data_IF_440766251086
#
_entry.id   IF_440766251086
#
_cell.length_a   1.000
_cell.length_b   1.000
_cell.length_c   1.000
_cell.angle_alpha   90.00
_cell.angle_beta   90.00
_cell.angle_gamma   90.00
#
_symmetry.space_group_name_H-M   'P 1'
#
loop_
_entity.id
_entity.type
_entity.pdbx_description
1 polymer ?
#
# COMPACT_ATOMS: atom_id res chain seq x y z
N UNK A 1 45.52 71.27 -18.89
CA UNK A 1 45.94 69.61 -17.92
C UNK A 1 44.89 69.16 -17.69
N UNK A 2 44.34 68.22 -18.99
CA UNK A 2 44.42 66.87 -19.16
C UNK A 2 43.65 66.02 -17.84
N UNK A 3 43.06 64.83 -18.51
CA UNK A 3 42.76 63.81 -18.52
C UNK A 3 41.35 63.35 -17.08
N UNK A 4 40.85 62.30 -17.15
CA UNK A 4 39.29 62.39 -17.07
C UNK A 4 38.50 61.36 -16.22
N UNK A 5 37.47 60.80 -16.40
CA UNK A 5 36.67 59.79 -15.89
C UNK A 5 36.20 59.42 -14.88
N UNK A 6 35.03 58.55 -14.69
CA UNK A 6 34.34 57.94 -15.72
C UNK A 6 33.13 56.79 -14.75
N UNK A 7 32.02 57.19 -15.14
CA UNK A 7 30.97 56.02 -14.84
C UNK A 7 31.44 54.66 -14.01
N UNK A 8 30.40 55.38 -12.71
CA UNK A 8 30.59 54.42 -12.05
C UNK A 8 28.79 54.48 -11.35
N UNK A 9 28.14 54.54 -12.28
CA UNK A 9 26.56 54.07 -12.24
C UNK A 9 25.41 52.98 -13.00
N UNK A 10 26.55 52.49 -13.53
CA UNK A 10 25.88 51.50 -14.91
C UNK A 10 26.03 50.10 -13.96
N UNK A 11 26.92 49.71 -12.66
CA UNK A 11 26.65 48.22 -12.05
C UNK A 11 25.98 48.04 -11.15
N UNK A 12 24.85 49.21 -10.83
CA UNK A 12 23.67 48.52 -10.17
C UNK A 12 22.89 47.56 -10.82
N UNK A 13 22.20 47.61 -11.88
CA UNK A 13 21.37 47.45 -12.82
C UNK A 13 21.37 45.90 -13.60
N UNK A 14 22.42 45.29 -13.46
CA UNK A 14 23.58 43.97 -14.36
C UNK A 14 23.33 42.84 -13.44
N UNK A 15 22.86 42.54 -12.24
CA UNK A 15 22.34 41.35 -11.08
C UNK A 15 21.03 41.23 -11.55
N UNK A 16 19.99 41.55 -11.98
CA UNK A 16 18.22 40.85 -12.57
C UNK A 16 18.36 40.80 -13.49
N UNK A 17 18.85 39.26 -13.94
CA UNK A 17 18.27 38.50 -15.05
C UNK A 17 19.23 37.21 -14.93
N UNK A 18 18.52 35.83 -15.20
CA UNK A 18 19.59 34.97 -15.49
C UNK A 18 19.39 34.06 -14.12
N UNK A 19 18.63 33.09 -13.52
CA UNK A 19 18.34 31.80 -13.13
C UNK A 19 17.35 31.64 -13.00
N UNK A 20 16.34 32.06 -14.37
CA UNK A 20 15.18 30.67 -14.29
C UNK A 20 16.01 29.51 -15.10
N UNK A 21 15.88 28.25 -13.72
CA UNK A 21 15.95 27.35 -14.73
C UNK A 21 16.43 25.60 -13.96
N UNK A 22 15.71 24.97 -13.23
CA UNK A 22 15.64 23.58 -12.51
C UNK A 22 16.44 23.94 -11.06
N UNK A 23 15.20 24.12 -10.14
CA UNK A 23 15.26 22.74 -9.04
C UNK A 23 14.41 22.54 -8.22
N UNK A 24 12.71 23.19 -8.75
CA UNK A 24 11.54 22.89 -7.28
C UNK A 24 11.48 21.53 -7.04
N UNK A 25 11.97 20.30 -7.03
CA UNK A 25 12.36 19.23 -6.30
C UNK A 25 13.25 18.42 -5.93
N UNK A 26 14.47 19.19 -5.81
CA UNK A 26 15.26 19.07 -4.40
C UNK A 26 14.98 19.26 -3.81
N UNK A 27 14.40 20.72 -3.33
CA UNK A 27 13.43 21.47 -2.00
C UNK A 27 12.53 20.31 -1.44
N UNK A 28 11.48 19.68 -2.01
CA UNK A 28 10.70 18.91 -0.75
C UNK A 28 11.35 17.53 -0.52
N UNK A 29 12.73 17.38 -0.18
CA UNK A 29 13.25 15.77 0.35
C UNK A 29 14.03 16.72 1.23
N UNK A 30 13.87 18.38 1.36
CA UNK A 30 15.52 18.55 2.28
C UNK A 30 13.97 19.72 3.44
N UNK A 31 13.17 20.19 3.38
CA UNK A 31 12.77 20.97 4.01
C UNK A 31 11.74 20.23 5.41
N UNK A 32 11.96 20.45 6.60
CA UNK A 32 11.50 20.52 7.56
C UNK A 32 10.56 21.52 7.54
N UNK A 33 9.47 21.22 8.41
CA UNK A 33 7.88 21.99 8.88
C UNK A 33 7.28 22.36 7.99
N UNK A 34 6.87 22.07 6.93
CA UNK A 34 5.08 22.67 6.80
C UNK A 34 4.94 23.51 8.60
N UNK A 35 4.66 24.78 8.46
CA UNK A 35 3.96 25.42 9.97
C UNK A 35 2.97 24.26 10.39
N UNK A 36 2.94 24.03 11.71
CA UNK A 36 1.92 23.58 12.55
C UNK A 36 0.64 24.20 12.76
N UNK A 37 -0.70 23.41 11.93
CA UNK A 37 -1.92 23.95 11.93
C UNK A 37 -2.00 25.28 13.35
N UNK A 38 -2.08 26.24 13.46
CA UNK A 38 -2.53 26.69 13.88
C UNK A 38 -4.19 26.98 14.64
N UNK A 39 -4.32 25.63 14.58
CA UNK A 39 -5.84 25.49 15.63
C UNK A 39 -5.68 25.40 16.89
N UNK A 40 -5.83 26.49 17.64
CA UNK A 40 -6.17 26.14 19.40
C UNK A 40 -6.79 25.22 19.46
N UNK A 41 -6.44 24.58 20.69
CA UNK A 41 -6.81 22.69 21.49
C UNK A 41 -8.36 22.73 21.00
N UNK A 42 -8.89 23.41 21.44
CA UNK A 42 -10.48 23.70 20.69
C UNK A 42 -11.10 23.30 19.08
N UNK A 43 -10.46 23.62 18.42
CA UNK A 43 -10.33 23.76 16.93
C UNK A 43 -9.58 22.14 16.76
N UNK A 44 -8.45 21.91 17.20
CA UNK A 44 -7.75 19.97 17.48
C UNK A 44 -9.04 18.92 17.81
N UNK A 45 -9.99 19.61 19.01
CA UNK A 45 -10.82 18.48 19.52
C UNK A 45 -11.77 18.69 18.58
N UNK A 46 -12.51 19.79 17.74
CA UNK A 46 -13.49 19.51 16.74
C UNK A 46 -13.14 18.99 15.75
N UNK A 47 -12.03 18.99 15.12
CA UNK A 47 -11.55 18.15 13.86
C UNK A 47 -11.61 16.85 14.57
N UNK A 48 -11.78 16.24 15.80
CA UNK A 48 -11.57 14.75 15.80
C UNK A 48 -12.35 14.00 16.81
N UNK A 49 -13.56 14.70 17.14
CA UNK A 49 -14.88 14.26 17.77
C UNK A 49 -15.47 13.38 16.75
N UNK A 50 -15.63 14.04 15.73
CA UNK A 50 -16.71 13.75 14.14
C UNK A 50 -16.35 12.34 13.68
N UNK A 51 -14.76 12.62 14.07
CA UNK A 51 -13.39 11.24 12.93
C UNK A 51 -14.16 9.73 13.86
N UNK A 52 -14.01 10.13 15.53
CA UNK A 52 -14.62 9.33 16.52
C UNK A 52 -16.36 8.86 16.06
N UNK A 53 -16.71 9.68 16.22
CA UNK A 53 -18.61 9.65 15.79
C UNK A 53 -18.19 8.46 14.42
N UNK A 54 -17.90 9.26 13.45
CA UNK A 54 -17.78 7.66 12.15
C UNK A 54 -17.46 6.73 12.55
N UNK A 55 -16.29 6.60 13.34
CA UNK A 55 -15.49 5.54 13.17
C UNK A 55 -16.58 4.59 14.60
N UNK A 56 -17.09 4.84 15.26
CA UNK A 56 -18.28 4.22 16.22
C UNK A 56 -19.06 3.87 15.19
N UNK A 57 -19.28 4.48 14.78
CA UNK A 57 -20.97 4.32 14.00
C UNK A 57 -20.10 2.95 12.59
N UNK A 58 -19.16 2.86 11.87
CA UNK A 58 -18.69 2.22 11.26
C UNK A 58 -18.12 0.44 12.10
N UNK A 59 -17.58 1.06 13.06
CA UNK A 59 -17.13 -0.36 13.85
C UNK A 59 -18.73 -1.23 14.67
N UNK A 60 -19.91 -0.09 14.82
CA UNK A 60 -21.27 -0.90 14.82
C UNK A 60 -21.82 -1.29 13.89
N UNK A 61 -21.66 -0.80 12.72
CA UNK A 61 -22.16 -1.50 11.70
C UNK A 61 -21.69 -3.03 11.15
N UNK A 62 -20.36 -2.61 11.00
CA UNK A 62 -19.32 -3.83 10.79
C UNK A 62 -19.98 -4.90 12.17
N UNK A 63 -19.95 -4.82 13.47
CA UNK A 63 -20.77 -5.71 14.31
C UNK A 63 -22.02 -6.26 13.97
N UNK A 64 -22.85 -5.14 13.23
CA UNK A 64 -24.16 -5.83 12.71
C UNK A 64 -24.24 -6.94 11.91
N UNK A 65 -22.70 -6.44 10.92
CA UNK A 65 -22.94 -7.43 9.98
C UNK A 65 -22.33 -8.60 9.80
N UNK A 66 -21.11 -8.57 10.97
CA UNK A 66 -20.71 -9.90 11.59
C UNK A 66 -21.26 -10.76 11.86
N UNK A 67 -22.38 -10.66 12.98
CA UNK A 67 -23.47 -11.32 13.70
C UNK A 67 -24.29 -12.31 12.70
N UNK A 68 -24.73 -11.54 11.03
CA UNK A 68 -25.25 -12.00 10.48
C UNK A 68 -24.22 -12.74 8.91
N UNK A 69 -22.59 -12.26 9.06
CA UNK A 69 -22.37 -12.73 8.16
C UNK A 69 -22.10 -14.25 7.85
N UNK A 70 -22.58 -15.18 7.08
CA UNK A 70 -22.33 -16.77 6.84
C UNK A 70 -21.14 -16.84 6.50
N UNK A 71 -20.18 -17.62 7.21
CA UNK A 71 -18.65 -17.82 7.01
C UNK A 71 -18.54 -18.44 5.97
N UNK A 72 -17.71 -18.08 4.68
CA UNK A 72 -17.74 -18.58 3.07
C UNK A 72 -16.78 -20.03 3.34
N UNK A 73 -17.01 -20.36 2.40
CA UNK A 73 -15.71 -22.08 2.20
C UNK A 73 -14.41 -21.75 2.45
N UNK A 74 -14.07 -20.56 2.03
CA UNK A 74 -12.58 -20.34 1.35
C UNK A 74 -12.46 -19.60 2.93
N UNK A 75 -13.19 -18.93 3.82
CA UNK A 75 -12.57 -18.60 4.76
C UNK A 75 -12.39 -19.63 6.05
N UNK A 76 -13.37 -20.58 5.79
CA UNK A 76 -13.76 -21.47 6.74
C UNK A 76 -12.13 -23.50 6.37
N UNK A 77 -11.70 -22.44 5.25
CA UNK A 77 -10.36 -23.35 4.76
C UNK A 77 -9.58 -23.00 5.41
N UNK A 78 -9.39 -21.75 4.86
CA UNK A 78 -8.08 -20.86 5.38
C UNK A 78 -7.81 -20.95 7.34
N UNK A 79 -9.13 -21.26 7.81
CA UNK A 79 -8.87 -21.24 9.41
C UNK A 79 -8.55 -22.93 9.82
N UNK A 80 -9.17 -23.84 8.81
CA UNK A 80 -9.00 -25.33 9.01
C UNK A 80 -7.43 -25.75 9.22
N UNK A 81 -7.00 -25.13 7.74
CA UNK A 81 -5.72 -25.07 7.56
C UNK A 81 -4.50 -24.27 8.64
N UNK A 82 -4.85 -23.16 9.70
CA UNK A 82 -4.08 -23.16 10.21
C UNK A 82 -4.51 -24.14 11.80
N UNK A 83 -5.71 -24.61 12.18
CA UNK A 83 -6.10 -25.38 13.08
C UNK A 83 -5.36 -26.33 13.36
N UNK A 84 -5.18 -27.20 11.95
CA UNK A 84 -5.49 -28.79 12.15
C UNK A 84 -3.53 -28.87 11.34
N UNK A 85 -2.97 -28.15 10.47
CA UNK A 85 -2.03 -28.39 9.67
C UNK A 85 -0.77 -27.77 10.97
N UNK A 86 0.16 -28.52 10.91
CA UNK A 86 1.29 -28.31 11.49
C UNK A 86 2.23 -27.08 10.84
N UNK A 87 2.78 -26.02 11.72
CA UNK A 87 3.13 -24.94 11.03
C UNK A 87 3.85 -24.72 9.81
N UNK A 88 5.19 -26.21 9.84
CA UNK A 88 6.02 -26.28 8.87
C UNK A 88 5.62 -27.09 7.85
N UNK A 89 4.22 -27.75 7.75
CA UNK A 89 3.42 -28.35 6.89
C UNK A 89 2.52 -27.29 5.89
N UNK A 90 2.12 -26.62 6.74
CA UNK A 90 0.77 -25.25 6.34
C UNK A 90 2.15 -24.59 5.03
N UNK A 91 3.44 -23.99 5.75
CA UNK A 91 4.23 -23.12 4.60
C UNK A 91 5.07 -23.85 3.37
N UNK A 92 5.69 -25.35 3.94
CA UNK A 92 6.46 -25.80 3.15
C UNK A 92 5.43 -26.86 1.83
N UNK A 93 4.13 -26.99 2.23
CA UNK A 93 3.18 -28.08 1.56
C UNK A 93 1.98 -27.00 0.79
N UNK A 94 0.76 -26.74 2.30
CA UNK A 94 -0.28 -26.36 1.72
C UNK A 94 -0.05 -25.02 1.10
N UNK A 95 0.38 -24.47 1.54
CA UNK A 95 0.38 -22.79 0.72
C UNK A 95 0.33 -23.06 -0.93
N UNK A 96 1.17 -24.20 -1.30
CA UNK A 96 1.26 -24.49 -2.24
C UNK A 96 0.09 -24.81 -3.63
N UNK A 97 -0.43 -25.07 -2.52
CA UNK A 97 -1.66 -25.44 -3.41
C UNK A 97 -2.77 -24.63 -2.91
N UNK A 98 -3.01 -23.66 -2.52
CA UNK A 98 -3.72 -22.29 -1.91
C UNK A 98 -3.51 -21.44 -3.14
N UNK A 99 -1.97 -20.94 -3.68
CA UNK A 99 -1.80 -20.21 -4.40
C UNK A 99 -1.85 -18.96 -4.11
N UNK A 100 -1.96 -19.04 -2.22
CA UNK A 100 -1.80 -17.35 -1.76
C UNK A 100 -0.62 -17.65 -0.79
N UNK A 101 -0.30 -15.86 -0.93
CA UNK A 101 1.06 -15.96 0.37
C UNK A 101 0.81 -16.47 1.47
N UNK A 102 1.73 -16.55 2.14
CA UNK A 102 1.48 -17.09 3.68
C UNK A 102 1.24 -16.15 4.93
N UNK A 103 0.77 -14.67 4.83
CA UNK A 103 0.72 -13.97 6.19
C UNK A 103 -0.45 -14.28 7.10
N UNK A 104 -1.82 -14.17 6.01
CA UNK A 104 -3.41 -14.36 6.96
C UNK A 104 -3.08 -15.83 7.70
N UNK A 105 -2.14 -16.96 6.81
CA UNK A 105 -2.37 -18.22 7.68
C UNK A 105 -1.57 -18.29 8.80
N UNK A 106 -0.24 -17.07 8.97
CA UNK A 106 0.64 -16.59 10.23
C UNK A 106 0.08 -16.16 10.88
N UNK A 107 -0.94 -15.10 11.01
CA UNK A 107 -1.78 -14.47 11.48
C UNK A 107 -2.85 -15.46 12.20
N UNK A 108 -3.26 -16.00 11.54
CA UNK A 108 -4.33 -16.84 11.48
C UNK A 108 -3.74 -18.42 13.05
N UNK A 109 -2.38 -18.53 12.78
CA UNK A 109 -1.91 -20.06 13.53
C UNK A 109 -1.52 -19.93 14.61
N UNK A 110 -1.55 -18.52 15.43
CA UNK A 110 -1.47 -17.99 16.50
C UNK A 110 -2.89 -18.37 17.74
N UNK A 111 -4.43 -17.97 17.06
CA UNK A 111 -5.02 -18.28 17.67
C UNK A 111 -5.80 -19.43 17.53
N UNK A 112 -5.84 -19.65 15.99
CA UNK A 112 -6.14 -21.22 15.98
C UNK A 112 -5.46 -22.78 16.89
N UNK A 113 -4.08 -22.05 16.75
CA UNK A 113 -3.46 -23.14 18.30
C UNK A 113 -3.43 -23.04 19.81
N UNK A 114 -4.18 -22.20 19.93
CA UNK A 114 -4.01 -21.39 20.78
C UNK A 114 -6.12 -21.75 21.81
N UNK A 115 -6.62 -22.53 20.59
CA UNK A 115 -7.96 -23.50 20.65
C UNK A 115 -8.87 -22.28 20.65
N UNK A 116 -9.02 -21.06 20.24
CA UNK A 116 -9.87 -20.14 19.90
C UNK A 116 -10.87 -20.64 19.01
N UNK A 117 -12.19 -20.37 19.20
CA UNK A 117 -12.93 -20.70 18.56
C UNK A 117 -13.50 -20.11 16.99
N UNK A 118 -13.67 -20.38 16.02
CA UNK A 118 -13.79 -20.78 14.93
C UNK A 118 -14.10 -18.97 14.58
N UNK A 119 -15.00 -17.82 15.14
CA UNK A 119 -15.31 -16.79 14.93
C UNK A 119 -14.50 -15.26 14.89
N UNK A 120 -13.10 -16.26 15.74
CA UNK A 120 -12.02 -15.10 15.73
C UNK A 120 -11.79 -14.87 15.20
N UNK A 121 -11.67 -15.55 13.66
CA UNK A 121 -11.11 -15.04 12.18
C UNK A 121 -11.84 -13.85 11.66
N UNK A 122 -13.04 -13.74 11.62
CA UNK A 122 -14.00 -12.44 11.66
C UNK A 122 -13.44 -11.32 12.41
N UNK A 123 -13.37 -11.43 14.16
CA UNK A 123 -13.14 -10.20 14.37
C UNK A 123 -11.65 -10.24 13.94
N UNK A 124 -10.66 -10.80 13.85
CA UNK A 124 -9.51 -10.04 13.36
C UNK A 124 -9.76 -9.24 12.26
N UNK A 125 -10.53 -9.93 11.08
CA UNK A 125 -11.13 -9.29 9.86
C UNK A 125 -11.45 -8.05 10.50
N UNK A 126 -12.26 -7.69 11.11
CA UNK A 126 -13.18 -6.81 11.69
C UNK A 126 -12.48 -5.72 12.60
N UNK A 127 -11.17 -6.03 12.95
CA UNK A 127 -10.13 -5.23 14.03
C UNK A 127 -9.64 -4.59 12.48
N UNK A 128 -8.72 -5.72 12.05
CA UNK A 128 -8.15 -4.78 11.03
C UNK A 128 -8.64 -3.94 9.85
N UNK A 129 -9.87 -4.07 9.37
CA UNK A 129 -10.97 -3.28 9.12
C UNK A 129 -11.33 -1.51 9.55
N UNK A 130 -11.35 -2.21 10.68
CA UNK A 130 -11.46 -0.96 11.61
C UNK A 130 -10.26 0.14 12.09
N UNK A 131 -9.30 -0.63 12.02
CA UNK A 131 -8.01 0.36 11.88
C UNK A 131 -7.81 0.98 10.65
N UNK A 132 -8.18 0.24 9.79
CA UNK A 132 -7.44 0.90 8.03
C UNK A 132 -8.79 1.99 8.25
N UNK A 133 -10.63 1.55 8.59
CA UNK A 133 -10.90 2.69 8.73
C UNK A 133 -10.53 4.22 9.56
N UNK A 134 -9.96 3.63 10.78
CA UNK A 134 -9.10 4.66 11.66
C UNK A 134 -8.23 4.85 11.07
N UNK A 135 -7.04 4.52 10.64
CA UNK A 135 -6.25 5.39 10.30
C UNK A 135 -6.58 6.29 8.79
N UNK A 136 -7.67 5.63 7.85
CA UNK A 136 -8.22 6.74 7.34
C UNK A 136 -8.58 7.79 7.58
N UNK A 137 -9.61 8.00 8.39
CA UNK A 137 -9.83 9.47 9.22
C UNK A 137 -9.02 10.04 9.55
N UNK A 138 -8.35 9.40 10.08
CA UNK A 138 -7.05 10.17 11.09
C UNK A 138 -5.85 10.89 10.41
N UNK A 139 -5.27 10.21 9.20
CA UNK A 139 -4.54 10.11 8.32
C UNK A 139 -4.56 10.87 6.88
N UNK A 140 -5.70 10.38 6.60
CA UNK A 140 -6.02 10.91 5.18
C UNK A 140 -5.85 12.43 4.56
N UNK A 141 -5.59 12.75 3.46
CA UNK A 141 -5.33 14.31 3.31
C UNK A 141 -6.68 14.47 2.71
N UNK A 142 -8.26 13.85 2.41
CA UNK A 142 -9.56 13.87 1.95
C UNK A 142 -9.95 15.06 3.01
N UNK A 143 -10.80 15.60 1.34
CA UNK A 143 -11.78 16.59 2.38
C UNK A 143 -13.05 15.82 3.92
N UNK A 144 -13.40 16.40 4.77
CA UNK A 144 -14.34 15.46 5.63
C UNK A 144 -15.43 14.95 5.19
N UNK A 145 -16.17 15.18 4.46
CA UNK A 145 -16.69 14.66 3.48
C UNK A 145 -17.19 12.92 2.81
N UNK A 146 -15.80 13.42 2.17
CA UNK A 146 -15.14 11.84 1.26
C UNK A 146 -14.56 11.13 2.55
N UNK A 147 -13.83 11.76 3.23
CA UNK A 147 -12.65 10.93 4.43
C UNK A 147 -14.15 10.34 5.13
N UNK A 148 -15.11 10.75 5.77
CA UNK A 148 -16.79 10.30 6.37
C UNK A 148 -16.95 9.17 5.49
N UNK A 149 -17.25 9.59 4.28
CA UNK A 149 -18.01 8.23 3.21
C UNK A 149 -16.93 7.42 3.15
N UNK A 150 -15.90 7.50 2.51
CA UNK A 150 -15.19 6.54 2.24
C UNK A 150 -15.29 4.97 2.93
N UNK A 151 -14.82 5.10 4.37
CA UNK A 151 -15.26 3.57 5.05
C UNK A 151 -16.08 2.67 5.17
N UNK A 152 -17.74 3.55 4.36
CA UNK A 152 -18.64 2.84 4.11
C UNK A 152 -18.97 2.42 2.71
N UNK A 153 -18.01 2.50 1.90
CA UNK A 153 -17.73 1.62 0.67
C UNK A 153 -18.20 0.41 0.95
N UNK A 154 -18.04 -0.60 -0.46
CA UNK A 154 -17.89 -1.94 0.05
C UNK A 154 -16.88 -2.45 0.06
N UNK A 155 -16.15 -1.71 -0.22
CA UNK A 155 -14.72 -2.26 -0.30
C UNK A 155 -13.85 -2.52 1.46
N UNK A 156 -13.93 -1.00 1.58
CA UNK A 156 -13.66 -0.93 2.57
C UNK A 156 -14.76 -1.40 4.37
N UNK A 157 -16.07 -1.29 4.16
CA UNK A 157 -16.52 -1.94 5.14
C UNK A 157 -16.92 -3.22 4.91
N UNK A 158 -17.23 -4.13 4.00
CA UNK A 158 -17.66 -5.36 3.79
C UNK A 158 -16.83 -6.41 3.36
N UNK A 159 -16.28 -5.74 2.44
CA UNK A 159 -14.86 -6.66 1.24
C UNK A 159 -13.65 -7.11 2.18
N UNK A 160 -13.49 -5.97 3.27
CA UNK A 160 -12.33 -5.75 3.68
C UNK A 160 -12.18 -5.57 5.32
N UNK A 161 -13.40 -5.87 6.11
CA UNK A 161 -13.88 -5.81 7.41
C UNK A 161 -14.76 -7.24 8.24
N UNK A 162 -15.16 -6.97 6.96
CA UNK A 162 -16.42 -8.54 7.37
C UNK A 162 -15.70 -9.97 7.11
N UNK A 163 -15.16 -10.02 5.67
CA UNK A 163 -15.62 -11.46 5.26
C UNK A 163 -13.57 -11.63 4.91
N UNK A 164 -13.13 -12.55 6.36
CA UNK A 164 -12.06 -12.84 6.41
C UNK A 164 -10.99 -13.55 5.94
N UNK A 165 -10.28 -12.78 4.96
CA UNK A 165 -9.40 -13.55 3.85
C UNK A 165 -8.53 -12.74 3.87
N UNK A 166 -7.02 -12.91 3.13
CA UNK A 166 -6.15 -12.24 3.09
C UNK A 166 -6.09 -10.87 2.57
N UNK A 167 -6.83 -10.41 1.95
CA UNK A 167 -7.64 -9.13 1.61
C UNK A 167 -7.88 -7.75 2.48
N UNK A 168 -8.16 -8.47 3.62
CA UNK A 168 -8.30 -7.28 4.65
C UNK A 168 -7.17 -6.76 5.46
N UNK A 169 -5.77 -7.80 5.08
CA UNK A 169 -4.58 -6.94 5.60
C UNK A 169 -4.27 -5.46 4.56
N UNK A 170 -4.75 -5.67 2.82
CA UNK A 170 -4.32 -5.06 2.07
C UNK A 170 -5.04 -3.43 2.50
N UNK A 171 -5.64 -2.57 2.97
CA UNK A 171 -6.02 -1.30 3.09
C UNK A 171 -5.19 -0.91 4.61
N UNK A 172 -5.02 -1.98 5.66
CA UNK A 172 -4.26 -0.97 6.46
C UNK A 172 -2.77 -0.51 6.51
N UNK A 173 -2.27 -1.77 5.33
CA UNK A 173 -0.97 -1.82 4.99
C UNK A 173 -1.08 -0.73 4.39
N UNK A 174 -1.53 -0.30 2.71
CA UNK A 174 -1.53 0.70 2.00
C UNK A 174 -1.58 1.77 2.73
N UNK A 175 -2.72 1.85 3.91
CA UNK A 175 -2.62 3.38 4.08
C UNK A 175 -1.42 3.95 4.95
N UNK A 176 -0.85 2.44 6.12
CA UNK A 176 0.19 2.63 7.16
C UNK A 176 1.78 2.94 5.52
N UNK A 177 1.71 2.44 4.73
CA UNK A 177 2.63 2.98 3.37
C UNK A 177 2.48 4.22 3.11
N UNK A 178 1.28 4.68 3.20
CA UNK A 178 0.66 6.15 2.67
C UNK A 178 1.52 7.38 3.50
N UNK A 179 1.25 6.47 4.99
CA UNK A 179 1.47 7.59 6.10
C UNK A 179 3.30 7.38 6.50
N UNK A 180 3.71 6.50 6.05
CA UNK A 180 5.57 6.61 5.96
C UNK A 180 6.19 6.80 4.69
N UNK A 181 5.36 6.59 3.49
CA UNK A 181 5.73 7.70 2.60
C UNK A 181 6.74 8.70 2.30
N UNK A 182 6.44 9.90 2.84
CA UNK A 182 7.05 11.18 3.00
C UNK A 182 8.54 11.06 3.61
N UNK A 183 8.89 10.17 4.48
CA UNK A 183 9.81 9.73 5.11
C UNK A 183 10.28 8.64 5.00
N UNK A 184 9.69 7.88 4.05
CA UNK A 184 10.27 6.42 3.05
C UNK A 184 11.83 6.47 3.23
N UNK A 185 13.11 7.52 2.84
CA UNK A 185 14.08 7.57 2.90
C UNK A 185 15.08 7.19 4.09
N UNK A 186 14.23 8.39 5.06
CA UNK A 186 14.47 8.29 6.73
C UNK A 186 14.12 7.25 7.13
N UNK A 187 12.78 6.13 6.51
CA UNK A 187 12.51 5.42 7.77
C UNK A 187 12.33 3.78 7.06
N UNK A 188 13.61 3.38 5.88
CA UNK A 188 13.70 2.83 4.82
C UNK A 188 13.29 1.06 5.38
N UNK A 189 13.85 1.14 6.83
CA UNK A 189 13.42 -0.43 7.35
C UNK A 189 11.57 -0.53 7.75
N UNK A 190 11.45 0.64 8.15
CA UNK A 190 9.61 0.38 8.05
C UNK A 190 8.98 -0.04 7.04
N UNK A 191 9.48 1.06 5.90
CA UNK A 191 9.23 1.28 4.68
C UNK A 191 9.29 -0.80 4.42
N UNK A 192 10.26 -1.24 4.08
CA UNK A 192 10.48 -2.41 3.83
C UNK A 192 9.90 -3.44 4.32
N UNK A 193 9.67 -3.38 5.12
CA UNK A 193 8.84 -4.82 6.39
C UNK A 193 7.54 -4.18 6.16
N UNK A 194 6.58 -3.09 5.67
CA UNK A 194 5.50 -2.92 5.18
C UNK A 194 4.81 -3.19 3.85
N UNK A 195 6.34 -3.31 3.23
CA UNK A 195 6.30 -3.80 1.61
C UNK A 195 6.43 -5.34 1.94
N UNK A 196 7.49 -5.70 2.57
CA UNK A 196 7.05 -7.55 2.89
C UNK A 196 6.06 -8.15 3.29
N UNK A 197 5.44 -7.21 4.25
CA UNK A 197 4.08 -8.02 4.68
C UNK A 197 2.94 -7.51 3.31
N UNK A 198 2.52 -6.69 2.82
CA UNK A 198 1.91 -6.13 1.51
C UNK A 198 2.72 -7.50 0.53
N UNK A 199 3.65 -7.64 0.34
CA UNK A 199 4.09 -8.92 -0.44
C UNK A 199 3.43 -10.32 -0.63
N UNK A 200 3.27 -10.56 0.77
CA UNK A 200 2.62 -11.54 1.49
C UNK A 200 1.31 -11.59 1.89
N UNK A 201 0.48 -10.73 1.47
CA UNK A 201 -0.94 -10.60 1.35
C UNK A 201 -1.45 -11.20 0.34
N UNK A 202 -0.87 -10.93 -0.82
CA UNK A 202 -1.66 -11.78 -2.53
C UNK A 202 -0.52 -11.39 -3.38
N UNK A 203 -0.80 -11.96 -4.59
CA UNK A 203 -0.16 -11.98 -6.00
C UNK A 203 -0.51 -10.30 -6.41
N UNK A 204 -1.40 -9.87 -5.94
CA UNK A 204 -1.78 -8.33 -6.00
C UNK A 204 -0.68 -7.35 -5.05
N UNK A 205 -0.86 -7.77 -3.93
CA UNK A 205 0.07 -7.08 -2.87
C UNK A 205 1.27 -7.49 -3.34
N UNK A 206 1.83 -8.23 -3.66
CA UNK A 206 3.03 -8.65 -4.05
C UNK A 206 3.66 -7.21 -5.39
N UNK A 207 2.39 -7.59 -6.29
CA UNK A 207 2.51 -6.28 -7.67
C UNK A 207 2.67 -5.13 -7.29
N UNK A 208 1.93 -4.81 -6.30
CA UNK A 208 1.76 -3.49 -5.96
C UNK A 208 3.10 -2.94 -4.81
N UNK A 209 3.52 -4.09 -3.98
CA UNK A 209 4.82 -3.88 -3.39
C UNK A 209 5.71 -3.13 -4.11
N UNK A 210 6.36 -4.47 -5.29
CA UNK A 210 7.24 -4.67 -6.42
C UNK A 210 7.53 -3.03 -7.15
N UNK A 211 6.05 -2.48 -6.97
CA UNK A 211 5.86 -1.25 -7.99
C UNK A 211 6.77 0.09 -7.10
N UNK A 212 6.07 -0.29 -6.04
CA UNK A 212 6.23 1.23 -4.89
C UNK A 212 7.59 1.10 -4.37
N UNK A 213 8.09 -0.20 -4.38
CA UNK A 213 9.51 -0.50 -4.04
C UNK A 213 10.43 0.47 -5.58
N UNK A 214 10.22 -0.53 -6.68
CA UNK A 214 10.47 0.37 -8.02
C UNK A 214 10.77 1.71 -8.34
N UNK A 215 9.30 2.58 -7.33
CA UNK A 215 9.56 4.26 -7.39
C UNK A 215 10.11 4.72 -6.35
N UNK A 216 10.18 4.04 -5.43
CA UNK A 216 11.46 4.44 -4.39
C UNK A 216 12.56 4.25 -5.10
N UNK A 217 13.21 3.09 -5.25
CA UNK A 217 14.23 3.09 -5.99
C UNK A 217 14.75 3.99 -6.96
N UNK A 218 13.94 4.28 -7.96
CA UNK A 218 13.91 5.63 -8.67
C UNK A 218 14.32 7.01 -8.01
N UNK A 219 13.77 7.04 -7.24
CA UNK A 219 13.77 8.07 -6.84
C UNK A 219 14.96 7.97 -5.75
N UNK A 220 15.76 7.37 -5.12
CA UNK A 220 16.95 7.22 -4.67
C UNK A 220 17.79 7.48 -5.61
N UNK A 221 17.37 6.79 -6.74
CA UNK A 221 18.74 6.75 -7.97
C UNK A 221 18.93 8.44 -8.37
N UNK A 222 17.89 8.67 -8.61
CA UNK A 222 17.94 10.41 -9.23
C UNK A 222 18.65 11.22 -7.82
N UNK A 223 18.53 10.51 -6.87
CA UNK A 223 19.06 11.70 -5.75
C UNK A 223 20.58 11.23 -4.94
N UNK A 224 20.86 10.05 -5.59
CA UNK A 224 22.21 9.21 -4.98
C UNK A 224 23.35 10.11 -5.02
N UNK A 225 23.23 11.20 -5.60
CA UNK A 225 24.56 12.50 -5.29
C UNK A 225 24.66 13.23 -4.23
N UNK A 226 23.27 13.56 -3.85
CA UNK A 226 23.30 14.27 -2.81
C UNK A 226 22.77 13.25 -1.20
N UNK A 227 22.84 12.06 -1.90
CA UNK A 227 22.85 11.15 -0.49
C UNK A 227 23.89 10.74 0.34
N UNK A 228 24.30 10.70 1.60
CA UNK A 228 25.55 10.35 1.96
C UNK A 228 25.76 8.67 1.79
N UNK A 229 26.62 7.88 2.06
CA UNK A 229 27.30 6.89 1.59
C UNK A 229 26.63 5.71 2.27
N UNK A 230 26.07 6.17 4.10
CA UNK A 230 25.47 5.47 5.18
C UNK A 230 24.21 5.63 4.56
N UNK A 231 23.51 6.16 4.20
CA UNK A 231 21.96 6.06 3.75
C UNK A 231 21.48 5.04 2.34
N UNK A 232 22.68 5.55 1.17
CA UNK A 232 22.48 4.58 0.43
C UNK A 232 22.92 3.19 0.98
N UNK A 233 23.68 2.55 1.56
CA UNK A 233 24.38 1.41 1.73
C UNK A 233 22.62 0.89 2.93
N UNK A 234 22.25 1.81 3.38
CA UNK A 234 20.95 1.55 4.42
C UNK A 234 20.15 0.89 3.24
N UNK A 235 19.74 2.23 2.26
CA UNK A 235 18.60 1.81 0.94
C UNK A 235 18.96 0.48 0.14
N UNK A 236 20.45 -0.14 -0.03
CA UNK A 236 20.70 -1.22 -0.83
C UNK A 236 20.39 -2.72 -0.09
N UNK A 237 20.60 -2.56 1.21
CA UNK A 237 20.10 -3.50 2.59
C UNK A 237 18.83 -3.75 2.28
N UNK A 238 17.94 -2.74 2.73
CA UNK A 238 16.91 -2.81 2.72
C UNK A 238 16.05 -3.76 1.04
N UNK A 239 16.54 -3.15 -0.22
CA UNK A 239 16.48 -3.55 -1.24
C UNK A 239 16.37 -4.81 -1.60
N UNK A 240 17.75 -4.87 -0.79
CA UNK A 240 18.50 -6.39 -1.20
C UNK A 240 17.59 -7.46 -0.11
N UNK A 241 17.11 -7.25 1.25
CA UNK A 241 15.99 -7.73 2.23
C UNK A 241 14.84 -7.78 1.76
N UNK A 242 14.07 -7.28 0.90
CA UNK A 242 13.08 -7.23 0.00
C UNK A 242 12.84 -7.91 -0.97
N UNK A 243 14.04 -8.11 -1.87
CA UNK A 243 14.32 -8.73 -3.12
C UNK A 243 14.37 -10.39 -2.68
N UNK A 244 15.44 -10.60 -1.56
CA UNK A 244 15.47 -11.97 -0.85
C UNK A 244 13.93 -12.49 -0.48
N UNK A 245 12.77 -11.58 -0.01
CA UNK A 245 11.86 -12.33 0.60
C UNK A 245 10.70 -12.69 -0.91
N UNK A 246 10.86 -11.60 -1.90
CA UNK A 246 10.52 -12.24 -3.09
C UNK A 246 10.70 -13.28 -3.82
N UNK A 247 12.10 -13.68 -4.03
CA UNK A 247 12.39 -14.78 -4.17
C UNK A 247 11.81 -15.74 -3.38
N UNK A 248 11.90 -16.00 -2.41
CA UNK A 248 11.34 -16.98 -0.90
C UNK A 248 10.24 -17.10 -1.19
N UNK A 249 9.01 -16.19 -1.74
CA UNK A 249 7.68 -15.88 -1.83
C UNK A 249 7.22 -16.91 -3.31
N UNK A 250 8.14 -16.47 -4.13
CA UNK A 250 8.18 -17.13 -5.73
C UNK A 250 8.75 -18.61 -5.59
N UNK A 251 9.50 -18.84 -4.66
CA UNK A 251 9.60 -20.21 -4.37
C UNK A 251 8.62 -21.39 -3.80
N UNK A 252 8.33 -20.70 -2.60
CA UNK A 252 7.14 -20.70 -1.95
C UNK A 252 5.94 -21.01 -2.89
N UNK A 253 5.38 -20.52 -3.94
CA UNK A 253 4.17 -20.19 -4.61
C UNK A 253 4.22 -21.24 -5.65
N UNK A 254 5.44 -22.20 -5.45
CA UNK A 254 5.25 -23.11 -7.04
C UNK A 254 4.49 -23.67 -7.31
N UNK A 255 3.72 -24.36 -7.89
CA UNK A 255 2.81 -25.32 -7.83
C UNK A 255 3.35 -26.39 -7.86
N UNK A 256 2.78 -27.47 -7.24
CA UNK A 256 3.10 -28.36 -7.24
C UNK A 256 2.50 -29.60 -8.49
N UNK A 257 3.73 -30.89 -9.14
CA UNK A 257 3.52 -30.73 -9.98
C UNK A 257 1.95 -31.47 -10.52
N UNK A 258 1.59 -31.98 -9.34
CA UNK A 258 0.13 -32.51 -9.69
C UNK A 258 -0.81 -32.10 -9.38
N UNK A 259 -0.74 -30.86 -9.03
CA UNK A 259 -1.56 -29.35 -9.61
C UNK A 259 -1.43 -28.86 -10.84
N UNK A 260 -0.12 -29.36 -11.94
CA UNK A 260 0.22 -28.75 -13.27
C UNK A 260 -0.83 -29.48 -13.98
N UNK A 261 -1.98 -29.03 -14.10
CA UNK A 261 -2.68 -30.13 -15.70
C UNK A 261 -1.86 -29.09 -16.39
N UNK A 262 -1.96 -29.82 -17.60
CA UNK A 262 -0.94 -29.73 -18.63
C UNK A 262 -2.09 -29.10 -19.56
N UNK A 263 -2.39 -28.03 -19.00
CA UNK A 263 -3.11 -27.03 -20.16
C UNK A 263 -1.87 -26.04 -20.65
N UNK A 264 -1.56 -26.94 -21.52
CA UNK A 264 -0.48 -25.98 -22.32
C UNK A 264 0.12 -24.98 -22.20
N UNK A 265 1.29 -24.26 -21.68
CA UNK A 265 1.48 -23.21 -21.34
C UNK A 265 2.24 -22.48 -23.00
N UNK A 266 1.26 -22.37 -24.21
CA UNK A 266 1.35 -21.26 -24.79
C UNK A 266 1.83 -19.73 -24.50
N UNK A 267 2.89 -19.45 -23.69
CA UNK A 267 3.24 -18.30 -23.10
C UNK A 267 3.88 -17.56 -24.54
N UNK A 268 2.45 -17.72 -26.02
CA UNK A 268 3.27 -17.26 -26.66
C UNK A 268 2.41 -16.03 -26.96
N UNK A 269 3.34 -15.22 -28.14
CA UNK A 269 2.63 -13.39 -28.62
C UNK A 269 0.81 -14.25 -28.73
N UNK A 270 0.48 -14.86 -28.66
CA UNK A 270 -1.42 -15.42 -28.68
C UNK A 270 -1.79 -14.49 -27.17
N UNK A 271 -1.16 -14.48 -26.36
CA UNK A 271 -1.61 -13.92 -24.84
C UNK A 271 -1.68 -12.38 -25.28
N UNK A 272 -1.17 -11.87 -26.23
CA UNK A 272 -1.25 -10.70 -26.24
C UNK A 272 -2.68 -10.27 -26.91
N UNK A 273 -3.07 -10.99 -27.34
CA UNK A 273 -4.85 -11.23 -27.73
C UNK A 273 -5.84 -11.45 -27.29
N UNK A 274 -5.49 -11.47 -25.72
CA UNK A 274 -6.09 -12.01 -24.43
C UNK A 274 -5.78 -10.72 -24.04
N UNK A 275 -5.00 -9.70 -23.66
CA UNK A 275 -4.81 -8.05 -23.61
C UNK A 275 -5.63 -7.94 -23.75
N UNK A 276 -5.88 -7.86 -25.89
CA UNK A 276 -7.01 -6.84 -26.06
C UNK A 276 -8.87 -7.55 -25.64
N UNK A 277 -8.48 -8.58 -25.53
CA UNK A 277 -9.82 -8.55 -24.67
C UNK A 277 -10.50 -8.22 -23.13
N UNK A 278 -9.02 -8.17 -23.16
CA UNK A 278 -8.95 -7.65 -21.38
C UNK A 278 -9.28 -6.27 -21.61
N UNK A 279 -8.38 -5.56 -22.30
CA UNK A 279 -8.74 -3.94 -22.28
C UNK A 279 -10.18 -3.64 -22.75
N UNK A 280 -10.85 -4.65 -23.75
CA UNK A 280 -12.05 -4.20 -24.53
C UNK A 280 -13.06 -4.49 -23.47
N UNK A 281 -12.54 -5.09 -22.30
CA UNK A 281 -13.43 -5.78 -21.02
C UNK A 281 -13.36 -5.12 -20.07
N UNK A 282 -12.01 -4.09 -19.61
CA UNK A 282 -12.09 -3.48 -18.70
C UNK A 282 -13.03 -2.12 -18.40
N UNK A 283 -13.68 -1.94 -17.32
CA UNK A 283 -14.37 -0.67 -16.37
C UNK A 283 -15.70 -0.91 -17.05
N UNK A 284 -16.14 -0.98 -18.32
CA UNK A 284 -17.51 -0.66 -18.73
C UNK A 284 -17.44 -1.59 -19.97
N UNK A 285 -17.19 -2.57 -20.48
CA UNK A 285 -16.90 -3.19 -22.07
C UNK A 285 -17.42 -1.82 -22.86
N UNK A 286 -16.81 -0.86 -23.06
CA UNK A 286 -17.11 0.61 -23.54
C UNK A 286 -15.52 1.15 -23.73
N UNK A 287 -14.65 0.85 -24.67
CA UNK A 287 -13.29 1.23 -24.33
C UNK A 287 -13.01 2.88 -24.00
N UNK A 288 -14.13 3.68 -25.10
CA UNK A 288 -13.52 5.14 -24.64
C UNK A 288 -14.09 5.40 -23.41
N UNK A 289 -14.88 4.97 -22.37
CA UNK A 289 -15.02 5.44 -20.89
C UNK A 289 -14.16 4.89 -20.28
N UNK A 290 -12.92 3.59 -20.20
CA UNK A 290 -11.72 2.96 -20.01
C UNK A 290 -10.63 3.80 -20.50
N UNK A 291 -11.00 5.05 -21.45
CA UNK A 291 -10.11 5.95 -21.82
C UNK A 291 -10.28 7.46 -21.17
N UNK A 292 -11.10 7.72 -21.12
CA UNK A 292 -11.83 8.74 -20.06
C UNK A 292 -11.34 8.94 -19.01
N UNK A 293 -11.58 7.44 -18.29
CA UNK A 293 -11.06 7.71 -16.70
C UNK A 293 -9.91 7.24 -16.52
N UNK A 294 -9.05 6.81 -17.71
CA UNK A 294 -7.19 6.91 -17.27
C UNK A 294 -6.97 8.10 -17.77
N UNK A 295 -7.42 9.08 -18.27
CA UNK A 295 -7.03 11.10 -18.65
C UNK A 295 -7.37 11.35 -17.27
N UNK A 296 -8.75 11.19 -16.91
CA UNK A 296 -9.05 11.98 -15.55
C UNK A 296 -8.15 11.73 -14.62
N UNK A 297 -7.99 10.39 -14.40
CA UNK A 297 -6.53 10.55 -13.28
C UNK A 297 -5.25 10.48 -13.16
N UNK A 298 -5.23 11.16 -15.02
CA UNK A 298 -3.17 11.58 -15.13
C UNK A 298 -3.54 13.32 -15.57
N UNK A 299 -4.61 13.75 -14.74
CA UNK A 299 -4.64 15.40 -15.43
C UNK A 299 -5.08 15.55 -13.77
#
# INVERSE_FOLDING_TARGET
MARPGGTRERQARRHRTESVGGDGRVGALASPHAPAPTGGAAGRFVEAWWAYAVLACYVALVGVMLLRHEPWFDEAQAWLLARDASPWSLFAHHLRYEGSPGLWHAILLLPAKAGLPYATLNVIAAALGSFAAYLLLRHSPFPPLVRALLPFTYFLLYQYAVVARSYALLAPLLFLLAIVWPERVRRVYVLTVLLVLLANVSAHGALIAGSLLLVHLLDVWRTRRVLGRDVLRRQLVAAGAFGLVTVLLILQLRPPPDLSNPVKREVGLSSLRTLGKVIDGTLTGFWPLSLLAVVTTLL
#
